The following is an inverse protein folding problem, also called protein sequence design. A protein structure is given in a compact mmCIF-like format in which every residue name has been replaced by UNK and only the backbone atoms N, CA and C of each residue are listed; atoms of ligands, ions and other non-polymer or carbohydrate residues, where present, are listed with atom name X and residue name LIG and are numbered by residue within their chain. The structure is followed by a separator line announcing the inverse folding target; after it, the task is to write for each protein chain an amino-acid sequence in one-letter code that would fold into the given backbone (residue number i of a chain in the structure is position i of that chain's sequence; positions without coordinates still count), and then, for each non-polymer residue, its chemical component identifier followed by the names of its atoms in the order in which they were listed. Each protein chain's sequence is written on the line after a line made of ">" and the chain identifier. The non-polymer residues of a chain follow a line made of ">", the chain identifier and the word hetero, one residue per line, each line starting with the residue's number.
data_IF_692636976216
#
_entry.id   IF_692636976216
#
_cell.length_a   1.000
_cell.length_b   1.000
_cell.length_c   1.000
_cell.angle_alpha   90.00
_cell.angle_beta   90.00
_cell.angle_gamma   90.00
#
_symmetry.space_group_name_H-M   'P 1'
#
loop_
_entity.id
_entity.type
_entity.pdbx_description
1 polymer ?
#
# COMPACT_ATOMS: atom_id res chain seq x y z
N UNK A 1 9.79 4.03 8.39
CA UNK A 1 9.11 4.13 7.38
C UNK A 1 8.51 5.42 7.39
N UNK A 2 8.64 5.96 6.29
CA UNK A 2 8.05 7.23 5.98
C UNK A 2 6.88 7.68 4.86
N UNK A 3 5.97 7.06 5.70
CA UNK A 3 4.63 6.79 4.64
C UNK A 3 4.31 8.00 5.00
N UNK A 4 4.32 9.52 4.69
CA UNK A 4 3.64 10.14 4.80
C UNK A 4 2.68 10.99 4.29
N UNK A 5 2.78 10.71 2.91
CA UNK A 5 1.90 11.61 1.79
C UNK A 5 0.84 10.60 1.31
N UNK A 6 0.52 9.03 1.66
CA UNK A 6 -0.74 8.62 0.97
C UNK A 6 -1.31 8.31 2.19
N UNK A 7 -2.66 9.23 2.10
CA UNK A 7 -3.71 9.17 3.07
C UNK A 7 -4.93 8.97 3.33
N UNK A 8 -5.05 9.02 1.98
CA UNK A 8 -6.55 8.63 0.56
C UNK A 8 -6.34 7.88 -0.71
N UNK A 9 -7.63 6.91 -1.05
CA UNK A 9 -7.72 6.22 -2.07
C UNK A 9 -7.13 6.84 -3.42
N UNK A 10 -7.81 8.13 -3.37
CA UNK A 10 -7.51 9.11 -4.58
C UNK A 10 -5.75 8.98 -4.60
N UNK A 11 -5.08 9.49 -3.27
CA UNK A 11 -3.44 9.55 -3.53
C UNK A 11 -2.96 8.18 -4.16
N UNK A 12 -3.53 6.85 -3.36
CA UNK A 12 -3.67 5.79 -3.85
C UNK A 12 -3.36 5.65 -5.23
N UNK A 13 -4.63 5.81 -6.47
CA UNK A 13 -4.82 5.94 -7.94
C UNK A 13 -3.75 6.78 -8.37
N UNK A 14 -3.70 7.93 -8.26
CA UNK A 14 -2.28 8.83 -8.46
C UNK A 14 -1.17 8.49 -8.46
N UNK A 15 -0.95 7.85 -7.10
CA UNK A 15 0.27 6.96 -7.20
C UNK A 15 0.97 6.15 -7.87
N UNK A 16 -0.03 5.08 -8.30
CA UNK A 16 -0.92 4.12 -9.35
C UNK A 16 -0.31 4.61 -10.50
N UNK A 17 -1.11 5.95 -11.25
CA UNK A 17 -0.94 6.52 -12.52
C UNK A 17 0.27 6.96 -12.37
N UNK A 18 1.18 7.02 -11.52
CA UNK A 18 2.75 7.78 -11.75
C UNK A 18 2.46 9.07 -11.48
N UNK A 19 1.97 9.64 -10.83
CA UNK A 19 1.42 11.08 -10.92
C UNK A 19 1.90 11.67 -9.81
N UNK A 20 2.46 10.35 -8.90
CA UNK A 20 3.17 10.97 -7.02
C UNK A 20 4.72 10.27 -7.09
N UNK A 21 5.69 11.14 -7.33
CA UNK A 21 6.81 10.91 -6.47
C UNK A 21 6.72 10.56 -5.05
N UNK A 22 6.57 9.32 -4.49
CA UNK A 22 6.73 8.74 -3.60
C UNK A 22 7.56 7.72 -3.16
N UNK A 23 8.73 7.97 -2.50
CA UNK A 23 9.80 7.87 -2.57
C UNK A 23 9.65 6.45 -1.03
N UNK A 24 9.75 5.09 -1.72
CA UNK A 24 9.29 4.63 -0.23
C UNK A 24 10.70 3.45 -0.48
N UNK A 25 10.97 3.43 1.22
CA UNK A 25 12.71 2.94 0.99
C UNK A 25 12.17 1.41 2.67
N UNK A 26 11.74 0.14 2.04
CA UNK A 26 11.62 -0.56 2.60
C UNK A 26 12.80 -1.26 3.31
N UNK A 27 13.73 -1.34 3.92
CA UNK A 27 14.69 -1.86 4.31
C UNK A 27 14.90 -2.87 5.00
N UNK A 28 13.88 -3.88 5.92
CA UNK A 28 13.79 -4.89 6.33
C UNK A 28 12.01 -5.69 5.98
N UNK A 29 12.16 -6.78 5.92
CA UNK A 29 10.78 -7.41 6.20
C UNK A 29 9.65 -7.28 6.85
N UNK A 30 10.28 -7.13 8.07
CA UNK A 30 9.39 -6.86 9.36
C UNK A 30 8.59 -5.72 9.64
N UNK A 31 9.36 -4.32 9.01
CA UNK A 31 8.95 -3.03 9.06
C UNK A 31 7.89 -3.16 7.40
N UNK A 32 8.62 -3.83 6.60
CA UNK A 32 7.11 -4.11 5.40
C UNK A 32 5.80 -4.49 6.12
N UNK A 33 5.83 -5.77 6.69
CA UNK A 33 4.77 -6.22 7.45
C UNK A 33 4.13 -4.86 8.26
N UNK A 34 4.72 -4.69 8.78
CA UNK A 34 4.15 -3.86 10.22
C UNK A 34 3.53 -2.49 9.02
N UNK A 35 4.32 -2.13 8.04
CA UNK A 35 3.45 -0.94 7.49
C UNK A 35 2.54 -1.57 6.79
N UNK A 36 1.98 -2.81 6.05
CA UNK A 36 1.12 -3.19 5.32
C UNK A 36 0.21 -2.98 6.12
N UNK A 37 0.18 -3.70 7.42
CA UNK A 37 -1.18 -3.77 8.34
C UNK A 37 -1.40 -2.46 8.94
N UNK A 38 -0.65 -1.34 8.76
CA UNK A 38 -0.85 0.21 9.04
C UNK A 38 -1.51 0.58 7.97
N UNK A 39 -1.29 -0.03 7.12
CA UNK A 39 -1.93 0.75 5.08
C UNK A 39 -3.47 0.10 5.10
N UNK A 40 -3.42 -1.21 5.58
CA UNK A 40 -4.57 -1.60 5.71
C UNK A 40 -5.70 -1.20 6.59
N UNK A 41 -5.20 -1.07 7.98
CA UNK A 41 -5.89 -0.66 9.04
C UNK A 41 -6.63 1.13 8.77
N UNK A 42 -5.58 1.38 8.14
CA UNK A 42 -6.10 3.28 8.02
C UNK A 42 -6.98 3.53 6.61
N UNK A 43 -6.57 2.64 5.54
CA UNK A 43 -7.88 2.25 4.54
C UNK A 43 -8.63 2.16 5.24
N UNK A 44 -9.17 1.31 6.14
CA UNK A 44 -10.31 0.37 7.07
C UNK A 44 -10.54 -1.22 5.70
N UNK A 45 -9.24 -1.66 4.97
CA UNK A 45 -9.60 -2.59 4.18
C UNK A 45 -10.85 -3.43 4.08
N UNK A 46 -11.18 -3.59 5.42
CA UNK A 46 -12.08 -4.70 5.78
C UNK A 46 -13.25 -4.31 5.07
N UNK A 47 -13.44 -3.12 5.45
CA UNK A 47 -14.47 -2.40 5.13
C UNK A 47 -15.28 -1.89 3.77
N UNK A 48 -13.91 -2.06 2.77
CA UNK A 48 -13.82 -1.18 1.47
C UNK A 48 -14.53 -2.31 0.73
N UNK A 49 -14.74 -1.51 -0.54
CA UNK A 49 -15.56 -2.37 -2.11
C UNK A 49 -13.99 -3.12 -2.52
N UNK A 50 -14.76 -3.96 -3.24
CA UNK A 50 -13.43 -5.03 -4.50
C UNK A 50 -12.31 -4.03 -4.99
N UNK A 51 -12.96 -3.06 -5.76
CA UNK A 51 -11.97 -2.26 -6.22
C UNK A 51 -10.83 -1.56 -5.81
N UNK A 52 -11.59 -0.38 -4.58
CA UNK A 52 -10.71 -0.18 -3.58
C UNK A 52 -9.68 -0.92 -2.79
N UNK A 53 -10.16 -2.64 -2.79
CA UNK A 53 -8.81 -3.29 -2.24
C UNK A 53 -8.27 -3.86 -3.26
N UNK A 54 -8.61 -4.01 -4.39
CA UNK A 54 -7.18 -3.85 -5.55
C UNK A 54 -6.38 -2.80 -5.17
N UNK A 55 -6.66 -1.86 -5.05
CA UNK A 55 -5.79 -0.45 -5.50
C UNK A 55 -4.90 -0.40 -4.32
N UNK A 56 -5.45 -1.03 -2.61
CA UNK A 56 -4.56 -0.99 -1.64
C UNK A 56 -3.39 -1.95 -2.33
N UNK A 57 -3.81 -3.22 -2.63
CA UNK A 57 -3.10 -4.40 -3.05
C UNK A 57 -2.10 -3.75 -3.99
N UNK A 58 -2.38 -3.26 -5.13
CA UNK A 58 -1.33 -3.46 -6.31
C UNK A 58 -0.17 -1.57 -5.25
N UNK A 59 -0.86 -1.02 -4.50
CA UNK A 59 -0.06 -0.06 -3.81
C UNK A 59 1.21 -1.36 -2.93
N UNK A 60 0.49 -1.54 -2.27
CA UNK A 60 1.36 -3.01 -1.46
C UNK A 60 2.32 -3.04 -2.33
N UNK A 61 2.30 -4.03 -3.21
CA UNK A 61 2.91 -4.77 -4.15
C UNK A 61 4.25 -3.58 -4.60
N UNK A 62 3.74 -2.18 -5.55
CA UNK A 62 4.52 -1.37 -5.80
C UNK A 62 5.76 -0.87 -4.97
N UNK A 63 5.34 -0.92 -4.01
CA UNK A 63 6.18 -0.34 -2.88
C UNK A 63 7.11 -1.23 -2.08
N UNK A 64 6.77 -2.58 -1.75
CA UNK A 64 7.16 -3.53 -1.26
C UNK A 64 7.93 -4.59 -2.20
N UNK A 65 7.81 -4.49 -3.67
CA UNK A 65 7.97 -5.52 -4.44
C UNK A 65 7.62 -6.85 -4.01
N UNK A 66 6.59 -6.95 -3.38
CA UNK A 66 5.87 -8.32 -3.19
C UNK A 66 4.97 -8.85 -4.00
N UNK A 67 4.67 -9.99 -4.41
CA UNK A 67 3.00 -10.18 -5.54
C UNK A 67 2.44 -10.30 -4.19
N UNK A 68 1.09 -10.73 -5.18
CA UNK A 68 -0.18 -10.53 -4.53
C UNK A 68 -0.53 -11.87 -3.45
N UNK A 69 0.50 -12.70 -3.91
CA UNK A 69 0.53 -13.87 -3.08
C UNK A 69 1.23 -14.03 -1.94
N UNK A 70 2.45 -13.26 -1.79
CA UNK A 70 3.30 -12.77 -0.52
C UNK A 70 2.07 -11.97 0.20
N UNK A 71 1.17 -11.09 -0.33
CA UNK A 71 0.88 -10.30 0.44
C UNK A 71 -0.68 -10.66 1.44
N UNK A 72 -1.07 -12.02 1.12
CA UNK A 72 -1.90 -12.98 1.00
C UNK A 72 -2.05 -13.85 2.33
N UNK A 73 -0.58 -14.28 1.72
CA UNK A 73 -0.09 -15.09 2.99
C UNK A 73 -0.31 -15.01 4.60
#
# INVERSE_FOLDING_TARGET
>A
MNDTRIKTIEQVREFLAGNSAVEFSISAKDECYSWIEQILIRFGYRNRGKAEKGLLLDLIGKVSGYSRIQIKR
#
